data_IF_852724129442
#
_entry.id   IF_852724129442
#
_cell.length_a   1.000
_cell.length_b   1.000
_cell.length_c   1.000
_cell.angle_alpha   90.00
_cell.angle_beta   90.00
_cell.angle_gamma   90.00
#
_symmetry.space_group_name_H-M   'P 1'
#
loop_
_entity.id
_entity.type
_entity.pdbx_description
1 polymer ?
#
# COMPACT_ATOMS: atom_id res chain seq x y z
N UNK A 1 -9.31 51.98 -3.79
CA UNK A 1 -8.65 51.39 -4.23
C UNK A 1 -8.50 51.78 -5.81
N UNK A 2 -7.01 51.50 -6.49
CA UNK A 2 -6.61 52.20 -7.57
C UNK A 2 -7.16 50.51 -8.40
N UNK A 3 -7.64 50.60 -9.67
CA UNK A 3 -8.27 49.53 -10.62
C UNK A 3 -7.26 48.39 -10.45
N UNK A 4 -5.89 48.74 -10.57
CA UNK A 4 -4.67 48.12 -10.99
C UNK A 4 -4.66 46.90 -9.84
N UNK A 5 -4.89 47.33 -8.60
CA UNK A 5 -5.22 46.35 -7.60
C UNK A 5 -5.39 45.47 -7.35
N UNK A 6 -6.49 46.03 -7.72
CA UNK A 6 -8.44 44.81 -7.54
C UNK A 6 -7.96 43.91 -8.92
N UNK A 7 -7.57 43.94 -9.71
CA UNK A 7 -7.08 43.46 -10.77
C UNK A 7 -5.86 42.24 -10.22
N UNK A 8 -4.67 42.89 -9.45
CA UNK A 8 -3.94 42.02 -9.13
C UNK A 8 -4.26 41.28 -7.88
N UNK A 9 -5.27 41.38 -7.74
CA UNK A 9 -5.94 40.34 -6.16
C UNK A 9 -6.58 39.24 -7.18
N UNK A 10 -7.46 39.65 -8.21
CA UNK A 10 -8.45 38.69 -8.81
C UNK A 10 -7.49 37.91 -9.44
N UNK A 11 -6.19 37.88 -10.29
CA UNK A 11 -5.22 37.33 -10.92
C UNK A 11 -4.66 36.43 -9.66
N UNK A 12 -4.12 36.86 -8.58
CA UNK A 12 -3.76 35.64 -7.79
C UNK A 12 -4.31 34.80 -7.02
N UNK A 13 -5.51 35.32 -6.75
CA UNK A 13 -7.06 34.43 -6.31
C UNK A 13 -7.03 33.28 -7.11
N UNK A 14 -7.25 33.67 -8.85
CA UNK A 14 -7.33 32.50 -9.71
C UNK A 14 -5.89 31.82 -9.91
N UNK A 15 -4.82 32.15 -9.63
CA UNK A 15 -3.26 31.21 -9.53
C UNK A 15 -3.56 30.73 -8.37
N UNK A 16 -3.98 30.87 -7.10
CA UNK A 16 -4.52 29.95 -6.38
C UNK A 16 -5.33 29.01 -6.16
N UNK A 17 -6.46 28.90 -6.86
CA UNK A 17 -7.41 27.92 -7.43
C UNK A 17 -6.81 27.13 -8.02
N UNK A 18 -6.21 27.75 -9.20
CA UNK A 18 -5.80 26.86 -10.17
C UNK A 18 -4.65 25.74 -9.20
N UNK A 19 -3.87 25.91 -8.52
CA UNK A 19 -2.86 25.67 -7.79
C UNK A 19 -3.58 24.48 -6.90
N UNK A 20 -4.87 24.78 -5.99
CA UNK A 20 -5.02 24.13 -5.28
C UNK A 20 -6.00 22.70 -5.95
N UNK A 21 -6.91 23.19 -7.30
CA UNK A 21 -7.38 21.73 -8.14
C UNK A 21 -5.95 20.94 -8.52
N UNK A 22 -5.10 21.21 -8.77
CA UNK A 22 -3.56 20.65 -9.46
C UNK A 22 -3.05 20.21 -7.71
N UNK A 23 -3.36 20.24 -6.84
CA UNK A 23 -2.69 20.02 -5.45
C UNK A 23 -3.44 18.76 -5.19
N UNK A 24 -4.97 18.83 -5.40
CA UNK A 24 -6.18 18.23 -5.09
C UNK A 24 -5.98 16.72 -6.12
N UNK A 25 -5.79 17.05 -7.28
CA UNK A 25 -5.41 15.76 -8.33
C UNK A 25 -4.71 15.03 -8.01
N UNK A 26 -3.14 15.51 -7.91
CA UNK A 26 -2.07 14.64 -7.70
C UNK A 26 -2.57 13.69 -6.31
N UNK A 27 -3.31 14.54 -4.81
CA UNK A 27 -3.37 13.51 -3.75
C UNK A 27 -4.53 12.74 -4.15
N UNK A 28 -5.43 12.79 -5.39
CA UNK A 28 -6.03 11.77 -5.89
C UNK A 28 -5.67 11.19 -6.24
N UNK A 29 -4.53 11.07 -7.23
CA UNK A 29 -4.01 10.22 -7.87
C UNK A 29 -3.33 8.75 -7.16
N UNK A 30 -2.90 9.57 -5.67
CA UNK A 30 -1.35 8.74 -5.35
C UNK A 30 -2.48 8.33 -3.91
N UNK A 31 -3.96 8.52 -3.89
CA UNK A 31 -5.01 7.79 -3.37
C UNK A 31 -5.32 6.57 -4.19
N UNK A 32 -5.35 6.60 -5.44
CA UNK A 32 -5.97 5.87 -6.50
C UNK A 32 -4.43 4.53 -6.40
N UNK A 33 -3.57 5.08 -6.66
CA UNK A 33 -1.97 4.53 -6.23
C UNK A 33 -2.23 3.64 -5.42
N UNK A 34 -2.26 3.77 -4.19
CA UNK A 34 -2.67 3.40 -2.66
C UNK A 34 -3.46 2.14 -2.83
N UNK A 35 -4.77 2.77 -2.98
CA UNK A 35 -5.48 1.58 -3.39
C UNK A 35 -5.53 0.51 -4.17
N UNK A 36 -4.86 0.66 -6.10
CA UNK A 36 -4.26 -0.34 -6.26
C UNK A 36 -3.21 -0.98 -5.73
N UNK A 37 -1.90 -0.75 -5.11
CA UNK A 37 -0.96 -1.81 -4.68
C UNK A 37 -1.83 -2.18 -3.35
N UNK A 38 -2.86 -1.78 -2.88
CA UNK A 38 -3.35 -2.78 -1.66
C UNK A 38 -4.21 -3.53 -2.38
N UNK A 39 -4.88 -3.95 -3.01
CA UNK A 39 -4.96 -5.21 -4.14
C UNK A 39 -4.15 -5.96 -4.22
N UNK A 40 -3.33 -5.72 -5.00
CA UNK A 40 -1.81 -5.81 -5.33
C UNK A 40 -1.18 -6.73 -4.30
N UNK A 41 -0.68 -5.89 -3.42
CA UNK A 41 0.03 -6.84 -2.16
C UNK A 41 -1.35 -8.06 -1.19
N UNK A 42 -3.08 -8.05 -1.70
CA UNK A 42 -3.53 -8.63 -1.00
C UNK A 42 -3.64 -10.28 -1.81
N UNK A 43 -3.37 -9.74 -3.32
CA UNK A 43 -3.54 -11.08 -4.27
C UNK A 43 -1.82 -11.93 -3.97
N UNK A 44 -0.55 -10.55 -3.48
CA UNK A 44 0.83 -11.45 -3.77
C UNK A 44 0.76 -12.33 -2.28
N UNK A 45 -0.08 -11.48 -1.30
CA UNK A 45 0.06 -12.39 0.22
C UNK A 45 -0.88 -14.12 0.00
N UNK A 46 -1.55 -13.82 -0.97
CA UNK A 46 -2.47 -15.22 -0.88
C UNK A 46 -1.50 -16.41 -1.81
N UNK A 47 -1.03 -15.61 -2.67
CA UNK A 47 0.38 -16.58 -3.88
C UNK A 47 1.70 -16.71 -2.67
N UNK A 48 1.76 -16.21 -1.87
CA UNK A 48 2.61 -16.65 -0.94
C UNK A 48 2.38 -17.31 -0.37
N UNK A 49 0.96 -17.32 0.36
CA UNK A 49 0.53 -18.53 1.90
C UNK A 49 0.06 -19.61 0.97
N UNK A 50 -0.32 -19.68 -0.38
CA UNK A 50 -0.32 -21.18 -1.09
C UNK A 50 1.03 -21.71 -1.27
N UNK A 51 2.43 -21.09 -1.82
CA UNK A 51 3.60 -21.16 -1.90
C UNK A 51 4.01 -21.98 -0.60
N UNK A 52 3.69 -21.70 0.85
CA UNK A 52 4.32 -21.86 2.14
C UNK A 52 3.46 -23.36 2.31
N UNK A 53 2.32 -23.37 2.20
CA UNK A 53 1.63 -24.74 2.19
C UNK A 53 1.91 -25.33 1.29
N UNK A 54 2.25 -25.41 -0.09
CA UNK A 54 3.30 -26.71 -0.65
C UNK A 54 4.53 -26.62 0.15
N UNK A 55 5.69 -26.08 0.31
CA UNK A 55 6.66 -26.35 1.21
C UNK A 55 6.37 -26.85 2.28
N UNK A 56 5.36 -26.85 3.36
CA UNK A 56 4.83 -27.03 4.42
C UNK A 56 4.34 -28.66 3.82
N UNK A 57 4.04 -29.12 3.22
CA UNK A 57 3.19 -30.19 2.36
C UNK A 57 4.66 -30.81 2.37
N UNK A 58 5.46 -30.62 1.36
CA UNK A 58 6.85 -31.03 0.90
C UNK A 58 7.75 -31.31 2.11
N UNK A 59 7.52 -30.63 3.57
CA UNK A 59 8.37 -31.16 4.41
C UNK A 59 7.67 -32.26 5.09
N UNK A 60 6.68 -32.35 5.10
CA UNK A 60 5.66 -33.75 5.72
C UNK A 60 5.81 -34.81 5.34
N UNK A 61 6.30 -34.80 3.68
CA UNK A 61 6.52 -36.21 3.02
C UNK A 61 8.38 -36.33 2.98
N UNK A 62 8.92 -35.45 3.05
CA UNK A 62 10.40 -35.25 3.21
C UNK A 62 11.03 -36.49 4.41
N UNK A 63 11.34 -37.19 4.30
CA UNK A 63 12.18 -37.90 5.82
C UNK A 63 13.11 -37.29 6.05
N UNK A 64 13.59 -36.47 7.04
CA UNK A 64 14.98 -36.10 7.31
C UNK A 64 15.73 -37.19 8.03
N UNK A 65 15.59 -38.27 8.10
CA UNK A 65 17.03 -39.20 8.24
C UNK A 65 17.03 -39.79 6.89
N UNK A 66 16.66 -39.57 6.18
CA UNK A 66 17.09 -40.12 4.86
C UNK A 66 17.55 -38.98 3.88
N UNK A 67 17.00 -37.79 3.83
CA UNK A 67 17.03 -36.34 2.85
C UNK A 67 17.12 -35.26 3.69
N UNK A 68 18.33 -35.31 5.04
CA UNK A 68 18.56 -33.97 5.82
C UNK A 68 18.41 -33.00 4.83
N UNK A 69 19.49 -32.94 3.63
CA UNK A 69 19.70 -31.57 3.25
C UNK A 69 18.55 -31.26 2.75
N UNK A 70 17.34 -31.54 2.01
CA UNK A 70 16.54 -31.36 1.46
C UNK A 70 15.02 -31.14 2.57
N UNK A 71 15.21 -31.81 3.72
CA UNK A 71 14.14 -31.61 5.15
C UNK A 71 14.92 -29.81 5.20
N UNK A 72 16.04 -29.40 5.43
CA UNK A 72 16.64 -28.08 6.01
C UNK A 72 16.16 -27.45 4.89
N UNK A 73 16.58 -27.27 3.55
CA UNK A 73 16.19 -26.05 2.59
C UNK A 73 14.23 -26.30 2.58
N UNK A 74 13.86 -26.92 2.55
CA UNK A 74 13.03 -26.94 2.85
C UNK A 74 11.79 -26.25 4.25
N UNK A 75 12.90 -26.46 5.56
CA UNK A 75 12.58 -25.32 6.46
C UNK A 75 12.69 -23.99 6.15
N UNK A 76 14.41 -23.70 5.65
CA UNK A 76 14.21 -22.46 5.12
C UNK A 76 13.28 -21.88 4.28
N UNK A 77 12.66 -22.19 3.33
CA UNK A 77 11.89 -21.97 2.13
C UNK A 77 10.89 -21.62 3.37
N UNK A 78 10.03 -22.06 3.80
CA UNK A 78 9.06 -21.85 4.73
C UNK A 78 9.42 -21.03 5.93
N UNK A 79 10.14 -20.70 6.25
CA UNK A 79 10.68 -19.41 7.03
C UNK A 79 10.67 -18.40 6.29
N UNK A 80 11.41 -18.22 4.65
CA UNK A 80 11.63 -17.12 3.74
C UNK A 80 9.90 -17.07 4.24
N UNK A 81 9.05 -17.55 3.36
CA UNK A 81 7.83 -17.20 2.99
C UNK A 81 7.14 -16.99 4.39
N UNK A 82 7.19 -17.77 5.78
CA UNK A 82 6.74 -16.58 6.75
C UNK A 82 7.27 -15.23 6.84
N UNK A 83 8.38 -14.84 6.72
CA UNK A 83 9.02 -13.09 6.47
C UNK A 83 7.98 -12.59 5.60
N UNK A 84 8.10 -13.05 4.55
CA UNK A 84 7.37 -12.48 3.38
C UNK A 84 5.55 -11.88 4.01
N UNK A 85 5.05 -12.91 4.06
CA UNK A 85 3.79 -12.96 5.01
C UNK A 85 3.73 -11.95 5.70
N UNK A 86 5.15 -11.80 6.23
CA UNK A 86 4.96 -10.33 7.95
C UNK A 86 4.80 -8.86 6.64
N UNK A 87 5.82 -8.83 5.63
CA UNK A 87 5.95 -8.21 5.57
C UNK A 87 5.25 -7.21 4.79
N UNK A 88 4.02 -8.22 3.82
CA UNK A 88 3.08 -7.81 2.91
C UNK A 88 2.30 -7.10 4.08
N UNK A 89 1.98 -8.13 5.05
CA UNK A 89 0.62 -7.39 5.48
C UNK A 89 1.17 -6.36 6.63
N UNK A 90 2.35 -6.12 6.69
CA UNK A 90 2.70 -4.81 7.46
C UNK A 90 2.04 -3.93 6.77
N UNK A 91 2.48 -4.05 5.19
CA UNK A 91 2.94 -3.03 4.03
C UNK A 91 1.10 -2.58 3.94
N UNK A 92 0.72 -4.06 4.11
CA UNK A 92 -1.06 -3.89 3.71
C UNK A 92 -1.95 -3.05 4.94
N UNK A 93 -1.44 -3.15 6.26
CA UNK A 93 -1.51 -2.03 7.34
C UNK A 93 -1.28 -0.59 7.23
N UNK A 94 -0.02 -0.53 7.39
CA UNK A 94 0.13 1.01 6.64
C UNK A 94 -0.39 1.81 5.45
N UNK A 95 -0.90 0.97 4.16
CA UNK A 95 -1.50 1.42 2.99
C UNK A 95 -3.07 1.64 3.59
N UNK A 96 -3.39 1.13 4.64
CA UNK A 96 -4.98 1.17 5.15
C UNK A 96 -4.81 2.57 5.98
N UNK A 97 -3.92 2.36 6.45
CA UNK A 97 -3.60 3.82 7.60
C UNK A 97 -3.60 4.65 6.91
N UNK A 98 -2.72 5.15 5.63
CA UNK A 98 -2.88 6.39 5.05
C UNK A 98 -4.34 6.43 4.28
N UNK A 99 -5.19 5.22 3.68
CA UNK A 99 -6.34 5.34 3.19
C UNK A 99 -7.40 5.54 4.27
N UNK A 100 -7.36 5.54 5.56
CA UNK A 100 -7.84 5.83 6.70
C UNK A 100 -8.05 7.31 7.03
N UNK A 101 -5.80 8.02 7.33
CA UNK A 101 -5.94 9.37 7.28
C UNK A 101 -6.48 10.42 6.18
N UNK A 102 -6.54 10.01 5.09
CA UNK A 102 -7.20 10.71 3.95
C UNK A 102 -8.86 10.78 4.32
N UNK A 103 -9.32 9.42 3.81
CA UNK A 103 -11.04 9.76 4.66
C UNK A 103 -11.08 10.28 5.90
N UNK A 104 -10.47 10.43 6.76
CA UNK A 104 -10.45 11.44 7.93
C UNK A 104 -10.36 13.29 7.64
N UNK A 105 -9.62 13.40 6.72
CA UNK A 105 -9.51 14.11 6.25
C UNK A 105 -10.38 14.81 5.22
N UNK A 106 -10.73 14.33 4.01
CA UNK A 106 -12.45 14.29 3.60
C UNK A 106 -13.28 14.94 4.15
N UNK A 107 -13.50 13.97 5.36
CA UNK A 107 -14.89 14.12 6.48
C UNK A 107 -14.68 15.84 6.88
N UNK A 108 -13.62 15.70 7.50
CA UNK A 108 -13.47 17.31 7.90
C UNK A 108 -13.54 18.12 7.09
N UNK A 109 -13.09 18.20 6.18
CA UNK A 109 -12.88 19.50 5.01
C UNK A 109 -14.89 19.63 4.20
N UNK A 110 -15.54 18.75 4.47
CA UNK A 110 -16.96 18.71 4.38
C UNK A 110 -17.68 19.22 5.48
N UNK A 111 -16.80 19.16 7.02
CA UNK A 111 -18.04 19.55 7.82
C UNK A 111 -17.88 21.38 8.23
N UNK A 112 -16.74 22.12 7.26
CA UNK A 112 -16.89 23.55 7.50
C UNK A 112 -16.85 24.06 5.85
#
# INVERSE_FOLDING_TARGET
MPKGEKERIKEQARKHDTLEERMQRTRDEIMKTYMERRVHEKEFLEVIRNQKKYWEDQLKNTDPEKNRERYDELKERIKNEKTLIKQIKEEIRDLNEELKKEKEHKEKEHKY
#
